data_IF_738903707064
#
_entry.id   IF_738903707064
#
_cell.length_a   1.000
_cell.length_b   1.000
_cell.length_c   1.000
_cell.angle_alpha   90.00
_cell.angle_beta   90.00
_cell.angle_gamma   90.00
#
_symmetry.space_group_name_H-M   'P 1'
#
loop_
_entity.id
_entity.type
_entity.pdbx_description
1 polymer ?
#
# COMPACT_ATOMS: atom_id res chain seq x y z
N UNK A 1 3.54 33.03 -19.24
CA UNK A 1 4.45 31.81 -18.34
C UNK A 1 5.38 31.39 -19.77
N UNK A 2 6.57 31.31 -19.43
CA UNK A 2 7.40 31.00 -20.48
C UNK A 2 7.36 29.57 -20.62
N UNK A 3 7.56 28.71 -21.35
CA UNK A 3 7.48 27.50 -21.63
C UNK A 3 8.40 26.92 -20.87
N UNK A 4 9.64 27.26 -20.95
CA UNK A 4 10.59 26.66 -19.98
C UNK A 4 10.13 26.42 -18.40
N UNK A 5 9.67 27.90 -18.02
CA UNK A 5 9.67 27.62 -16.55
C UNK A 5 8.34 26.38 -16.19
N UNK A 6 7.70 25.83 -16.90
CA UNK A 6 7.07 24.96 -16.93
C UNK A 6 7.21 23.17 -17.02
N UNK A 7 8.88 22.89 -18.16
CA UNK A 7 9.53 21.92 -18.30
C UNK A 7 10.68 21.72 -16.60
N UNK A 8 11.27 22.99 -15.82
CA UNK A 8 12.05 23.27 -15.15
C UNK A 8 10.98 22.49 -13.41
N UNK A 9 9.80 22.89 -13.41
CA UNK A 9 8.52 22.42 -12.64
C UNK A 9 8.65 21.06 -12.97
N UNK A 10 8.18 20.23 -14.12
CA UNK A 10 7.75 18.90 -14.42
C UNK A 10 8.94 18.23 -14.19
N UNK A 11 10.47 18.61 -14.21
CA UNK A 11 11.26 17.95 -13.78
C UNK A 11 11.86 17.65 -12.33
N UNK A 12 11.81 18.40 -11.63
CA UNK A 12 11.71 18.81 -10.10
C UNK A 12 10.47 18.20 -9.34
N UNK A 13 9.15 18.00 -10.91
CA UNK A 13 8.12 17.10 -9.59
C UNK A 13 8.48 15.25 -10.06
N UNK A 14 9.51 14.64 -11.10
CA UNK A 14 9.78 13.52 -11.00
C UNK A 14 10.99 13.50 -10.24
N UNK A 15 10.84 13.04 -9.15
CA UNK A 15 12.20 12.24 -8.22
C UNK A 15 12.23 10.87 -8.63
N UNK A 16 12.91 10.47 -10.10
CA UNK A 16 13.93 9.64 -10.31
C UNK A 16 14.69 9.34 -9.71
N UNK A 17 14.88 8.54 -8.31
CA UNK A 17 16.01 7.82 -7.79
C UNK A 17 17.18 6.91 -8.53
N UNK A 18 17.63 7.25 -9.53
CA UNK A 18 18.35 6.54 -10.56
C UNK A 18 19.89 6.93 -9.76
N UNK A 19 21.17 5.89 -9.69
CA UNK A 19 22.51 6.10 -9.31
C UNK A 19 22.54 7.55 -9.92
N UNK A 20 23.46 8.76 -9.16
CA UNK A 20 24.10 9.67 -9.36
C UNK A 20 24.71 10.15 -10.69
N UNK A 21 25.78 8.68 -10.91
CA UNK A 21 26.14 8.76 -12.03
C UNK A 21 25.74 8.29 -13.32
N UNK A 22 24.67 7.40 -13.55
CA UNK A 22 24.23 7.25 -14.58
C UNK A 22 23.34 8.20 -15.22
N UNK A 23 23.11 8.56 -14.41
CA UNK A 23 21.66 9.74 -15.13
C UNK A 23 22.55 10.98 -15.55
N UNK A 24 23.57 11.56 -14.50
CA UNK A 24 24.97 12.93 -15.67
C UNK A 24 25.62 12.18 -16.54
N UNK A 25 25.91 10.93 -16.63
CA UNK A 25 26.33 10.78 -17.99
C UNK A 25 25.33 11.00 -19.51
N UNK A 26 23.77 10.24 -19.06
CA UNK A 26 22.87 10.16 -19.98
C UNK A 26 22.34 11.38 -20.07
N UNK A 27 22.43 12.63 -19.51
CA UNK A 27 22.06 13.81 -19.84
C UNK A 27 23.05 14.62 -20.33
N UNK A 28 24.14 14.46 -19.70
CA UNK A 28 25.34 14.91 -20.38
C UNK A 28 25.90 14.62 -22.00
N UNK A 29 25.60 13.05 -22.58
CA UNK A 29 25.10 12.68 -23.31
C UNK A 29 24.28 13.27 -24.34
N UNK A 30 22.58 13.27 -23.84
CA UNK A 30 22.23 14.10 -24.73
C UNK A 30 22.41 15.76 -25.06
N UNK A 31 22.72 16.68 -24.01
CA UNK A 31 22.60 17.95 -24.15
C UNK A 31 23.98 17.89 -24.27
N UNK A 32 25.15 17.44 -24.96
CA UNK A 32 26.37 17.38 -25.91
C UNK A 32 25.68 17.22 -27.34
N UNK A 33 24.54 15.77 -27.57
CA UNK A 33 24.42 15.81 -28.74
C UNK A 33 23.58 16.63 -29.41
N UNK A 34 22.78 17.16 -27.89
CA UNK A 34 21.69 18.65 -28.55
C UNK A 34 22.51 20.19 -28.69
N UNK A 35 23.92 20.45 -28.19
CA UNK A 35 24.90 21.28 -28.65
C UNK A 35 25.38 20.94 -29.64
N UNK A 36 26.09 19.61 -29.77
CA UNK A 36 26.16 19.58 -31.20
C UNK A 36 25.31 20.16 -32.95
N UNK A 37 23.80 19.66 -32.61
CA UNK A 37 22.79 19.49 -33.16
C UNK A 37 22.54 21.08 -33.82
N UNK A 38 22.93 22.20 -32.51
CA UNK A 38 22.40 23.38 -32.39
C UNK A 38 24.11 24.37 -32.72
N UNK A 39 25.01 23.67 -32.54
CA UNK A 39 25.92 24.98 -33.33
C UNK A 39 26.36 24.54 -34.83
N UNK A 40 25.66 23.42 -35.32
CA UNK A 40 25.34 23.23 -37.32
C UNK A 40 24.16 24.42 -37.28
N UNK A 41 23.32 24.93 -36.48
CA UNK A 41 22.59 26.11 -37.28
C UNK A 41 22.61 27.29 -36.92
N UNK A 42 24.14 28.04 -36.76
CA UNK A 42 23.63 29.82 -36.66
C UNK A 42 24.47 29.87 -37.88
N UNK A 43 22.72 30.87 -39.02
CA UNK A 43 22.87 31.76 -39.57
C UNK A 43 23.59 32.71 -39.58
N UNK A 44 24.42 32.95 -40.91
CA UNK A 44 25.34 34.35 -40.98
C UNK A 44 24.13 35.36 -41.37
N UNK A 45 23.37 36.41 -40.93
CA UNK A 45 22.30 37.60 -41.38
C UNK A 45 22.55 37.87 -42.61
N UNK A 46 21.91 37.24 -43.72
CA UNK A 46 21.53 37.39 -44.81
C UNK A 46 20.51 37.41 -45.72
N UNK A 47 19.14 38.67 -45.60
CA UNK A 47 18.43 39.08 -46.78
C UNK A 47 18.23 37.47 -47.06
N UNK A 48 16.85 36.77 -47.13
CA UNK A 48 16.56 36.47 -48.57
C UNK A 48 16.18 34.90 -49.19
N UNK A 49 15.89 33.81 -47.98
CA UNK A 49 16.10 32.67 -48.65
C UNK A 49 15.29 31.64 -47.82
N UNK A 50 13.98 31.55 -47.33
CA UNK A 50 12.95 30.96 -47.13
C UNK A 50 12.15 30.01 -47.64
N UNK A 51 12.68 30.17 -49.30
CA UNK A 51 11.87 29.08 -49.87
C UNK A 51 12.40 27.78 -50.18
N UNK A 52 13.75 27.54 -49.90
CA UNK A 52 14.69 26.82 -50.05
C UNK A 52 15.16 25.39 -49.41
N UNK A 53 14.50 25.47 -47.98
CA UNK A 53 14.74 24.63 -46.91
C UNK A 53 13.47 23.55 -46.44
N UNK A 54 12.64 23.65 -47.54
CA UNK A 54 11.79 21.83 -47.60
C UNK A 54 12.65 21.03 -48.77
N UNK A 55 13.88 21.64 -48.73
CA UNK A 55 15.01 20.35 -50.16
C UNK A 55 15.63 19.70 -49.09
N UNK A 56 16.15 19.62 -47.57
CA UNK A 56 17.54 18.53 -47.18
C UNK A 56 16.94 17.28 -46.60
N UNK A 57 17.22 16.69 -47.38
CA UNK A 57 16.61 15.35 -46.91
C UNK A 57 17.58 14.23 -45.86
N UNK A 58 18.00 15.48 -45.34
CA UNK A 58 19.16 14.76 -44.12
C UNK A 58 18.84 15.45 -42.39
N UNK A 59 18.10 16.53 -42.44
CA UNK A 59 17.23 17.05 -41.40
C UNK A 59 16.59 16.42 -40.63
N UNK A 60 15.21 15.87 -41.43
CA UNK A 60 14.15 15.00 -41.26
C UNK A 60 14.31 14.09 -40.40
N UNK A 61 15.43 13.01 -41.17
CA UNK A 61 15.70 11.59 -39.83
C UNK A 61 16.09 11.82 -38.50
N UNK A 62 16.52 12.75 -38.24
CA UNK A 62 17.32 12.85 -37.00
C UNK A 62 16.08 13.03 -35.23
N UNK A 63 15.07 14.18 -35.99
CA UNK A 63 14.23 14.40 -35.30
C UNK A 63 12.69 13.29 -35.56
N UNK A 64 12.93 12.63 -36.13
CA UNK A 64 11.84 11.71 -36.64
C UNK A 64 12.19 10.78 -35.12
N UNK A 65 13.57 9.83 -35.39
CA UNK A 65 14.17 8.90 -34.64
C UNK A 65 13.94 9.63 -33.05
N UNK A 66 14.67 10.61 -32.61
CA UNK A 66 14.26 10.62 -31.13
C UNK A 66 12.75 11.10 -30.72
N UNK A 67 11.52 11.90 -31.76
CA UNK A 67 10.45 11.33 -31.17
C UNK A 67 10.02 9.84 -31.10
N UNK A 68 10.40 9.13 -31.75
CA UNK A 68 10.22 7.18 -32.19
C UNK A 68 10.61 6.97 -30.86
N UNK A 69 11.96 7.14 -29.98
CA UNK A 69 12.75 7.00 -29.29
C UNK A 69 11.99 7.00 -27.93
N UNK A 70 11.18 8.56 -27.97
CA UNK A 70 10.73 9.12 -26.97
C UNK A 70 9.27 8.21 -26.61
N UNK A 71 8.13 8.03 -27.88
CA UNK A 71 7.45 7.54 -27.62
C UNK A 71 7.26 5.87 -27.59
N UNK A 72 8.38 4.99 -28.26
CA UNK A 72 8.81 3.96 -28.06
C UNK A 72 9.21 3.98 -26.36
N UNK A 73 9.77 4.66 -25.54
CA UNK A 73 9.98 4.70 -24.26
C UNK A 73 8.71 4.85 -23.41
N UNK A 74 7.98 5.90 -23.70
CA UNK A 74 6.35 6.21 -23.40
C UNK A 74 5.79 4.62 -23.62
N UNK A 75 5.60 4.03 -24.74
CA UNK A 75 4.74 2.98 -24.92
C UNK A 75 5.63 1.46 -23.98
N UNK A 76 7.01 1.23 -23.87
CA UNK A 76 7.59 0.21 -23.10
C UNK A 76 7.37 0.91 -21.83
N UNK A 77 7.05 2.31 -21.18
CA UNK A 77 6.50 2.25 -19.80
C UNK A 77 5.18 2.23 -19.74
N UNK A 78 4.51 1.95 -20.41
CA UNK A 78 3.30 1.50 -20.41
C UNK A 78 2.84 0.08 -20.62
N UNK A 79 4.33 -1.06 -20.77
CA UNK A 79 3.86 -2.25 -20.77
C UNK A 79 3.42 -2.65 -19.74
N UNK A 80 1.87 -3.19 -19.56
CA UNK A 80 1.30 -3.47 -18.63
C UNK A 80 2.31 -4.30 -18.17
N UNK A 81 2.36 -4.52 -16.69
CA UNK A 81 2.82 -5.08 -15.28
C UNK A 81 1.72 -5.88 -15.34
N UNK A 82 2.13 -7.41 -15.55
CA UNK A 82 1.25 -8.80 -15.17
C UNK A 82 0.05 -8.08 -14.04
N UNK A 83 -1.00 -8.59 -14.15
CA UNK A 83 -1.95 -8.12 -12.92
C UNK A 83 -1.49 -8.95 -11.13
N UNK A 84 -1.05 -8.31 -10.75
CA UNK A 84 -0.90 -8.74 -9.61
C UNK A 84 -1.65 -9.89 -9.21
N UNK A 85 -1.48 -10.73 -8.73
CA UNK A 85 -2.03 -12.26 -8.19
C UNK A 85 -2.04 -11.64 -6.91
N UNK A 86 -3.38 -12.80 -6.28
CA UNK A 86 -3.86 -12.95 -5.16
C UNK A 86 -3.09 -13.30 -4.06
N UNK A 87 -2.29 -14.02 -4.53
CA UNK A 87 -0.67 -15.00 -3.98
C UNK A 87 0.39 -13.77 -4.19
N UNK A 88 0.68 -13.12 -4.68
CA UNK A 88 1.94 -12.24 -5.28
C UNK A 88 1.22 -10.92 -4.24
N UNK A 89 0.06 -10.61 -3.98
CA UNK A 89 -0.57 -9.41 -2.92
C UNK A 89 -0.50 -9.95 -1.40
N UNK A 90 -0.57 -11.30 -1.19
CA UNK A 90 -0.71 -11.80 0.19
C UNK A 90 1.23 -12.22 0.45
N UNK A 91 1.98 -12.40 -0.48
CA UNK A 91 3.16 -12.86 -0.09
C UNK A 91 3.90 -11.36 0.05
N UNK A 92 3.69 -10.03 -0.50
CA UNK A 92 4.22 -8.69 -0.45
C UNK A 92 3.55 -8.14 0.66
N UNK A 93 1.95 -8.38 1.35
CA UNK A 93 1.64 -8.38 2.33
C UNK A 93 2.38 -8.75 3.39
N UNK A 94 2.51 -10.27 3.65
CA UNK A 94 3.52 -10.65 4.67
C UNK A 94 4.96 -10.50 4.81
N UNK A 95 5.42 -10.03 3.70
CA UNK A 95 7.25 -9.22 4.05
C UNK A 95 6.95 -7.79 5.02
N UNK A 96 5.62 -7.35 5.35
CA UNK A 96 5.71 -5.53 5.44
C UNK A 96 6.42 -6.23 7.09
N UNK A 97 7.30 -5.45 7.49
CA UNK A 97 7.95 -5.62 8.93
C UNK A 97 6.75 -4.74 9.91
N UNK A 98 6.07 -3.84 9.86
CA UNK A 98 4.95 -3.32 10.63
C UNK A 98 3.82 -2.73 9.76
N UNK A 99 2.66 -3.48 10.00
CA UNK A 99 1.30 -3.01 10.02
C UNK A 99 0.47 -2.53 10.80
N UNK A 100 -0.19 -2.07 9.96
CA UNK A 100 -1.95 -1.50 11.70
C UNK A 100 -2.50 -1.54 10.42
N UNK A 101 -4.18 -2.51 11.13
CA UNK A 101 -5.22 -2.69 10.18
C UNK A 101 -6.37 -1.87 10.91
N UNK A 102 -7.09 -1.09 9.99
CA UNK A 102 -7.75 -0.42 11.14
C UNK A 102 -9.37 -0.90 10.46
N UNK A 103 -10.49 -1.48 11.05
CA UNK A 103 -11.80 -2.22 10.41
C UNK A 103 -12.66 -1.41 10.66
N UNK A 104 -13.67 -0.73 9.56
CA UNK A 104 -15.05 -0.28 9.81
C UNK A 104 -16.40 -1.09 9.32
N UNK A 105 -17.15 -1.11 10.04
CA UNK A 105 -18.65 -1.37 9.42
C UNK A 105 -18.98 -0.17 8.22
N UNK A 106 -19.38 -0.82 7.27
CA UNK A 106 -20.34 0.43 6.24
C UNK A 106 -20.89 1.67 7.05
N UNK A 107 -20.51 2.72 6.44
CA UNK A 107 -20.85 3.83 6.96
C UNK A 107 -20.25 4.69 8.43
N UNK A 108 -19.61 3.75 8.82
CA UNK A 108 -18.47 4.33 9.79
C UNK A 108 -17.13 5.20 9.42
N UNK A 109 -17.01 6.01 10.18
CA UNK A 109 -15.66 6.82 9.79
C UNK A 109 -14.25 6.65 11.14
N UNK A 110 -15.01 5.44 12.34
CA UNK A 110 -13.96 5.30 13.06
C UNK A 110 -14.30 3.65 13.84
N UNK A 111 -13.27 3.10 13.20
CA UNK A 111 -12.54 1.73 13.62
C UNK A 111 -13.32 1.31 14.49
N UNK A 112 -13.87 0.31 14.56
CA UNK A 112 -14.20 -0.95 15.68
C UNK A 112 -13.58 -1.39 16.43
N UNK A 113 -12.68 -1.83 15.42
CA UNK A 113 -11.72 -2.64 15.63
C UNK A 113 -10.20 -2.33 14.61
N UNK A 114 -9.05 -2.28 15.75
CA UNK A 114 -7.91 -2.11 14.73
C UNK A 114 -6.68 -3.06 15.71
N UNK A 115 -5.60 -3.35 14.25
CA UNK A 115 -4.56 -4.79 14.92
C UNK A 115 -3.51 -4.13 14.38
N UNK A 116 -2.62 -3.88 15.26
CA UNK A 116 -1.10 -3.94 14.76
C UNK A 116 -0.30 -4.74 15.19
N UNK A 117 0.65 -5.42 14.01
CA UNK A 117 1.65 -6.99 14.03
C UNK A 117 2.96 -5.88 13.38
N UNK A 118 4.16 -6.14 14.73
CA UNK A 118 5.94 -5.52 14.08
C UNK A 118 6.09 -6.80 14.19
N UNK A 119 6.90 -7.27 13.31
CA UNK A 119 7.93 -8.30 12.94
C UNK A 119 9.29 -7.90 14.04
N UNK A 120 9.65 -6.83 13.65
CA UNK A 120 10.88 -6.24 14.62
C UNK A 120 10.90 -6.79 15.68
N UNK A 121 9.65 -5.78 16.49
CA UNK A 121 9.65 -6.03 17.84
C UNK A 121 8.96 -7.03 18.40
N UNK A 122 8.97 -8.08 17.46
CA UNK A 122 7.72 -9.37 17.62
C UNK A 122 6.36 -9.35 18.57
N UNK A 123 5.68 -8.56 18.55
CA UNK A 123 4.64 -8.01 19.11
C UNK A 123 3.20 -7.75 18.11
N UNK A 124 2.18 -7.81 18.48
CA UNK A 124 0.94 -7.46 18.28
C UNK A 124 0.17 -6.63 19.13
N UNK A 125 -0.25 -5.95 18.77
CA UNK A 125 -1.86 -5.33 19.48
C UNK A 125 -2.81 -5.41 19.10
N UNK A 126 -4.14 -5.32 19.41
CA UNK A 126 -5.33 -4.86 19.30
C UNK A 126 -6.04 -4.47 19.90
N UNK A 127 -6.77 -3.84 19.50
CA UNK A 127 -8.20 -2.29 20.09
C UNK A 127 -8.92 -3.11 20.01
N UNK A 128 -9.69 -2.72 20.31
CA UNK A 128 -11.47 -3.24 20.42
C UNK A 128 -12.43 -2.53 21.16
N UNK A 129 -13.89 -1.85 20.40
CA UNK A 129 -14.38 -0.62 21.04
C UNK A 129 -13.87 0.47 20.40
N UNK A 130 -14.81 1.36 20.94
CA UNK A 130 -14.46 2.90 20.77
C UNK A 130 -14.43 3.94 21.90
N UNK A 131 -13.80 4.78 21.97
CA UNK A 131 -14.04 6.15 23.58
C UNK A 131 -13.12 5.16 24.37
N UNK A 132 -14.04 5.02 25.46
CA UNK A 132 -13.64 5.02 26.94
C UNK A 132 -13.49 3.67 27.31
N UNK A 133 -14.31 3.02 26.54
CA UNK A 133 -14.46 1.08 26.32
C UNK A 133 -13.65 0.36 25.86
N UNK A 134 -12.84 1.28 25.04
CA UNK A 134 -11.89 0.52 24.23
C UNK A 134 -11.06 -0.76 25.12
N UNK A 135 -10.88 -1.80 24.61
CA UNK A 135 -10.31 -3.03 25.27
C UNK A 135 -8.71 -2.52 24.62
N UNK A 136 -7.39 -3.02 25.04
CA UNK A 136 -6.55 -3.33 24.29
C UNK A 136 -5.93 -4.39 24.65
N UNK A 137 -5.41 -5.47 24.08
CA UNK A 137 -4.62 -6.44 24.34
C UNK A 137 -3.12 -6.42 23.43
N UNK A 138 -2.19 -6.43 24.36
CA UNK A 138 -1.00 -6.67 23.45
C UNK A 138 -0.33 -7.85 24.03
N UNK A 139 0.06 -8.56 22.90
CA UNK A 139 1.20 -10.02 22.69
C UNK A 139 2.44 -9.11 22.65
N UNK A 140 3.48 -9.99 23.78
CA UNK A 140 4.94 -9.31 23.51
C UNK A 140 5.54 -10.91 23.20
N UNK A 141 5.74 -11.31 22.65
CA UNK A 141 6.10 -12.74 22.24
C UNK A 141 7.83 -13.06 22.94
N UNK A 142 8.46 -12.06 22.65
CA UNK A 142 10.32 -11.87 23.42
C UNK A 142 10.14 -12.08 25.38
N UNK A 143 9.39 -11.75 25.43
CA UNK A 143 9.11 -11.59 27.04
C UNK A 143 8.06 -12.27 27.30
N UNK A 144 7.10 -13.50 26.78
CA UNK A 144 6.06 -14.27 27.27
C UNK A 144 4.87 -13.80 27.89
N UNK A 145 4.70 -12.30 27.59
CA UNK A 145 3.62 -12.00 28.40
C UNK A 145 2.60 -11.41 27.22
N UNK A 146 1.04 -11.37 27.64
CA UNK A 146 0.33 -10.91 27.14
C UNK A 146 -0.44 -9.57 28.13
N UNK A 147 -0.74 -8.12 28.30
CA UNK A 147 -0.76 -7.43 28.72
C UNK A 147 -2.15 -7.08 27.90
N UNK A 148 -3.11 -6.94 29.09
CA UNK A 148 -4.83 -6.63 28.68
C UNK A 148 -4.91 -5.45 29.29
N UNK A 149 -5.80 -4.15 29.12
CA UNK A 149 -6.13 -2.87 28.95
C UNK A 149 -7.89 -2.69 28.93
N UNK A 150 -8.45 -2.47 30.50
CA UNK A 150 -9.67 -2.42 30.46
C UNK A 150 -10.26 -1.42 30.87
N UNK A 151 -10.84 -0.24 30.94
CA UNK A 151 -11.20 1.10 31.76
C UNK A 151 -10.00 1.16 32.56
N UNK A 152 -8.83 1.45 32.02
CA UNK A 152 -7.33 1.85 32.60
C UNK A 152 -6.58 1.15 33.71
N UNK A 153 -7.56 -0.06 33.58
CA UNK A 153 -6.55 -1.58 34.36
C UNK A 153 -5.88 -2.20 33.90
N UNK A 154 -4.47 -2.39 33.76
CA UNK A 154 -3.52 -3.46 33.29
C UNK A 154 -3.31 -4.52 33.54
N UNK A 155 -3.93 -5.74 33.36
CA UNK A 155 -3.62 -6.70 33.58
C UNK A 155 -2.05 -7.52 33.12
N UNK A 156 -1.52 -8.09 33.27
CA UNK A 156 -0.55 -8.78 32.87
C UNK A 156 -0.26 -10.93 33.34
N UNK A 157 -0.18 -10.99 32.05
CA UNK A 157 -0.31 -12.87 32.08
C UNK A 157 0.74 -13.40 31.56
N UNK A 158 1.71 -14.41 32.23
CA UNK A 158 2.54 -15.03 31.32
C UNK A 158 1.52 -15.59 30.02
N UNK A 159 2.22 -16.28 29.10
CA UNK A 159 1.86 -16.26 27.30
C UNK A 159 2.31 -18.04 27.88
N UNK A 160 1.21 -18.62 27.47
CA UNK A 160 1.01 -20.63 27.81
C UNK A 160 1.08 -20.94 26.14
N UNK A 161 1.43 -22.16 26.21
CA UNK A 161 1.61 -22.83 24.61
C UNK A 161 0.25 -23.15 24.10
N UNK A 162 -1.42 -22.89 24.51
CA UNK A 162 -2.14 -22.78 23.86
C UNK A 162 -2.93 -21.20 23.50
N UNK A 163 -1.88 -20.35 24.22
CA UNK A 163 -2.02 -19.18 24.14
C UNK A 163 -1.66 -18.37 22.64
N UNK A 164 0.09 -19.32 22.29
CA UNK A 164 0.53 -18.78 21.82
C UNK A 164 0.08 -19.98 20.45
N UNK A 165 -0.38 -20.94 20.58
CA UNK A 165 -1.02 -21.25 19.52
C UNK A 165 -2.61 -20.62 18.98
N UNK A 166 -3.22 -20.01 19.70
CA UNK A 166 -4.42 -19.00 19.65
C UNK A 166 -3.52 -18.09 18.59
N UNK A 167 -2.33 -17.21 19.34
CA UNK A 167 -1.82 -16.46 18.39
C UNK A 167 -1.32 -16.54 16.83
N UNK A 168 -0.99 -17.90 17.44
CA UNK A 168 -0.60 -18.48 15.59
C UNK A 168 -2.00 -18.56 14.54
N UNK A 169 -3.09 -18.81 15.06
CA UNK A 169 -3.95 -19.04 14.16
C UNK A 169 -4.66 -17.92 13.87
N UNK A 170 -4.47 -17.02 15.07
CA UNK A 170 -5.05 -15.28 15.14
C UNK A 170 -3.99 -14.78 14.46
N UNK A 171 -2.97 -15.68 13.72
CA UNK A 171 -1.95 -15.11 13.09
C UNK A 171 -1.99 -14.21 11.70
N UNK A 172 -2.86 -14.67 11.09
CA UNK A 172 -3.68 -14.96 10.16
C UNK A 172 -3.86 -13.44 9.80
N UNK A 173 -2.87 -12.84 9.14
CA UNK A 173 -2.04 -11.27 9.18
C UNK A 173 -3.39 -10.81 8.25
N UNK A 174 -4.43 -11.67 7.79
CA UNK A 174 -5.12 -11.02 6.61
C UNK A 174 -6.59 -10.97 7.25
N UNK A 175 -7.00 -11.32 8.73
CA UNK A 175 -7.95 -10.98 9.03
C UNK A 175 -8.76 -9.55 9.14
N UNK A 176 -9.61 -9.42 7.90
CA UNK A 176 -10.30 -8.36 7.64
C UNK A 176 -9.81 -7.73 5.99
N UNK A 177 -8.38 -8.05 6.03
CA UNK A 177 -7.96 -7.54 4.57
C UNK A 177 -8.07 -8.36 3.30
N UNK A 178 -8.01 -9.87 3.89
CA UNK A 178 -8.06 -11.05 2.67
C UNK A 178 -9.78 -11.58 3.25
N UNK A 179 -10.63 -12.14 1.97
CA UNK A 179 -11.75 -12.65 2.24
C UNK A 179 -11.45 -14.44 2.77
N UNK A 180 -10.84 -15.17 2.69
CA UNK A 180 -9.90 -16.10 2.70
C UNK A 180 -8.65 -16.18 3.94
N UNK A 181 -9.14 -16.91 4.69
CA UNK A 181 -7.48 -17.51 5.59
C UNK A 181 -6.40 -18.12 5.14
N UNK A 182 -6.93 -19.29 3.69
CA UNK A 182 -5.77 -19.73 2.85
C UNK A 182 -6.02 -19.53 1.50
N UNK A 183 -5.44 -19.22 0.74
CA UNK A 183 -5.10 -19.39 -0.82
C UNK A 183 -5.59 -20.17 -1.18
N UNK A 184 -5.73 -21.44 -0.96
CA UNK A 184 -6.39 -22.58 -1.13
C UNK A 184 -8.13 -22.70 -1.54
N UNK A 185 -8.26 -21.53 -0.29
CA UNK A 185 -9.86 -21.69 -0.11
C UNK A 185 -10.64 -20.80 -1.28
N UNK A 186 -9.75 -19.87 -1.54
CA UNK A 186 -10.57 -19.40 -2.73
C UNK A 186 -10.94 -20.51 -3.76
N UNK A 187 -12.67 -19.74 -3.90
CA UNK A 187 -13.22 -20.93 -4.53
C UNK A 187 -12.62 -21.10 -6.49
N UNK A 188 -12.93 -22.03 -7.52
CA UNK A 188 -12.20 -22.50 -8.43
C UNK A 188 -12.90 -21.73 -9.27
N UNK A 189 -14.31 -21.68 -9.07
CA UNK A 189 -15.20 -20.13 -9.91
C UNK A 189 -14.78 -18.62 -9.64
N UNK A 190 -14.24 -18.49 -8.73
CA UNK A 190 -13.78 -17.41 -8.45
C UNK A 190 -13.03 -15.95 -9.64
N UNK A 191 -13.64 -14.93 -9.82
CA UNK A 191 -12.57 -14.55 -10.94
C UNK A 191 -12.11 -12.93 -10.07
N UNK A 192 -10.78 -13.24 -10.98
CA UNK A 192 -10.04 -11.89 -10.00
C UNK A 192 -9.88 -10.49 -11.75
N UNK A 193 -10.05 -9.99 -11.17
CA UNK A 193 -9.85 -8.67 -12.31
C UNK A 193 -9.09 -8.06 -11.80
N UNK A 194 -8.09 -6.47 -12.44
CA UNK A 194 -7.81 -5.38 -12.56
C UNK A 194 -9.07 -4.43 -13.10
N UNK A 195 -9.08 -3.53 -12.26
CA UNK A 195 -10.26 -2.56 -12.22
C UNK A 195 -10.01 -0.91 -12.92
N UNK A 196 -9.99 -0.71 -14.00
CA UNK A 196 -9.86 0.55 -14.42
C UNK A 196 -10.68 1.73 -14.64
N UNK A 197 -11.54 1.82 -13.54
CA UNK A 197 -12.59 2.74 -13.39
C UNK A 197 -12.15 4.05 -13.25
N UNK A 198 -12.07 4.76 -13.59
CA UNK A 198 -11.47 6.17 -13.15
C UNK A 198 -12.14 6.81 -11.69
N UNK A 199 -13.73 6.38 -11.64
CA UNK A 199 -14.12 6.68 -10.63
C UNK A 199 -13.96 5.62 -9.18
N UNK A 200 -13.54 4.94 -9.62
CA UNK A 200 -13.52 3.91 -8.46
C UNK A 200 -11.62 4.00 -8.27
N UNK A 201 -10.79 4.27 -8.84
CA UNK A 201 -9.67 4.96 -8.94
C UNK A 201 -9.16 5.90 -8.02
N UNK A 202 -10.11 6.51 -7.97
CA UNK A 202 -10.15 8.38 -7.72
C UNK A 202 -9.86 7.97 -5.93
N UNK A 203 -11.14 7.13 -5.45
CA UNK A 203 -11.21 6.57 -4.27
C UNK A 203 -9.80 6.42 -3.07
N UNK A 204 -8.79 6.14 -3.52
CA UNK A 204 -7.30 5.77 -3.32
C UNK A 204 -6.12 6.24 -4.40
N UNK A 205 -6.00 7.77 -4.23
CA UNK A 205 -4.72 8.38 -4.85
C UNK A 205 -3.58 7.37 -4.89
N UNK A 206 -3.23 7.06 -6.44
CA UNK A 206 -1.60 6.47 -6.37
C UNK A 206 -2.00 4.86 -6.19
N UNK A 207 -3.13 4.21 -6.64
CA UNK A 207 -3.63 2.80 -6.32
C UNK A 207 -3.87 2.22 -7.59
N UNK A 208 -3.13 0.79 -7.39
CA UNK A 208 -4.11 -0.12 -8.73
C UNK A 208 -5.63 -0.51 -7.93
N UNK A 209 -6.71 -0.67 -8.88
CA UNK A 209 -7.58 -1.39 -8.18
C UNK A 209 -8.13 -2.77 -8.34
N UNK A 210 -8.04 -4.07 -7.75
CA UNK A 210 -7.97 -5.25 -7.56
C UNK A 210 -9.57 -5.80 -7.47
N UNK A 211 -10.54 -6.66 -7.78
CA UNK A 211 -11.26 -7.06 -7.36
C UNK A 211 -11.42 -8.31 -7.71
N UNK A 212 -12.23 -9.66 -6.86
CA UNK A 212 -12.36 -10.57 -6.39
C UNK A 212 -13.75 -10.73 -6.57
N UNK A 213 -14.33 -11.44 -7.49
CA UNK A 213 -15.44 -12.01 -7.35
C UNK A 213 -16.16 -13.24 -7.20
N UNK A 214 -17.11 -13.68 -6.05
CA UNK A 214 -17.37 -15.54 -6.00
C UNK A 214 -18.58 -15.59 -5.42
N UNK A 215 -19.51 -17.16 -5.71
CA UNK A 215 -20.23 -17.46 -4.91
C UNK A 215 -20.19 -17.87 -3.68
N UNK A 216 -21.01 -17.82 -2.57
CA UNK A 216 -20.52 -18.66 -1.28
C UNK A 216 -21.88 -18.83 -1.18
N UNK A 217 -21.87 -20.81 -1.22
CA UNK A 217 -23.28 -21.21 -0.51
C UNK A 217 -22.83 -21.52 1.18
N UNK A 218 -23.92 -20.85 1.72
CA UNK A 218 -23.91 -21.47 3.43
C UNK A 218 -24.27 -23.08 3.43
N UNK A 219 -23.58 -23.99 3.86
CA UNK A 219 -24.31 -25.02 4.26
C UNK A 219 -25.85 -25.65 5.04
N UNK A 220 -25.83 -24.37 5.91
CA UNK A 220 -26.99 -24.14 6.61
C UNK A 220 -27.88 -23.29 5.45
N UNK A 221 -28.06 -22.82 4.35
CA UNK A 221 -29.22 -22.04 3.79
C UNK A 221 -28.68 -22.02 2.43
N UNK A 222 -29.92 -22.84 1.76
CA UNK A 222 -30.61 -22.37 0.44
C UNK A 222 -29.95 -21.21 -0.70
N UNK A 223 -30.02 -20.06 0.45
CA UNK A 223 -29.41 -18.86 -0.17
C UNK A 223 -28.28 -18.51 -0.47
N UNK A 224 -27.96 -18.60 -1.49
CA UNK A 224 -26.57 -18.28 -2.36
C UNK A 224 -26.25 -16.48 -2.02
N UNK A 225 -25.34 -16.37 -1.66
CA UNK A 225 -24.44 -15.35 -1.27
C UNK A 225 -23.30 -14.94 -2.83
N UNK A 226 -23.15 -13.77 -3.15
CA UNK A 226 -22.46 -13.45 -3.83
C UNK A 226 -21.64 -12.22 -3.04
N UNK A 227 -20.57 -12.44 -3.01
CA UNK A 227 -19.53 -11.65 -2.62
C UNK A 227 -18.33 -11.27 -3.39
N UNK A 228 -17.92 -9.71 -3.23
CA UNK A 228 -17.26 -8.81 -3.93
C UNK A 228 -16.04 -8.38 -3.23
N UNK A 229 -14.70 -8.89 -3.30
CA UNK A 229 -14.04 -7.74 -2.55
C UNK A 229 -12.97 -7.11 -3.28
N UNK A 230 -13.01 -5.90 -2.79
CA UNK A 230 -12.23 -5.12 -3.75
C UNK A 230 -10.71 -4.55 -2.76
N UNK A 231 -9.49 -4.71 -3.61
CA UNK A 231 -8.41 -4.06 -2.88
C UNK A 231 -7.68 -3.63 -3.76
N UNK A 232 -7.32 -2.01 -3.10
CA UNK A 232 -6.80 -0.61 -3.48
C UNK A 232 -4.63 -0.86 -2.81
N UNK A 233 -4.09 -1.46 -4.03
CA UNK A 233 -2.76 -1.48 -3.76
C UNK A 233 -2.29 -0.16 -4.36
N UNK A 234 -0.91 0.47 -3.15
CA UNK A 234 0.15 1.28 -3.48
C UNK A 234 0.94 0.76 -4.97
N UNK A 235 0.57 1.37 -6.02
CA UNK A 235 1.23 1.13 -7.71
C UNK A 235 2.51 1.63 -7.42
N UNK A 236 3.23 1.83 -6.45
CA UNK A 236 4.72 2.00 -6.57
C UNK A 236 5.56 0.91 -5.82
N UNK A 237 4.69 0.50 -4.29
CA UNK A 237 5.14 -0.47 -3.35
C UNK A 237 4.59 -1.77 -3.36
N UNK A 238 3.58 -1.97 -3.99
CA UNK A 238 2.63 -3.07 -4.31
C UNK A 238 1.75 -3.84 -3.20
N UNK A 239 2.00 -2.58 -1.60
CA UNK A 239 1.04 -3.08 -0.51
C UNK A 239 -0.34 -2.39 -0.39
N UNK A 240 -0.83 -3.06 0.26
CA UNK A 240 -2.64 -2.53 0.04
C UNK A 240 -2.62 -1.28 1.02
N UNK A 241 -3.30 -0.67 0.98
CA UNK A 241 -4.15 0.63 1.33
C UNK A 241 -5.22 0.50 2.48
N UNK A 242 -6.02 -0.03 1.06
CA UNK A 242 -7.62 -0.44 1.68
C UNK A 242 -7.82 -1.49 0.66
N UNK A 243 -8.89 -2.46 1.93
CA UNK A 243 -9.40 -3.32 0.80
C UNK A 243 -11.31 -3.24 1.60
N UNK A 244 -11.98 -3.87 0.74
CA UNK A 244 -13.76 -3.24 0.87
C UNK A 244 -14.27 -5.17 0.61
N UNK A 245 -15.02 -5.47 1.24
CA UNK A 245 -15.92 -6.42 1.37
C UNK A 245 -17.75 -5.76 0.87
N UNK A 246 -17.80 -6.84 -0.15
CA UNK A 246 -19.23 -6.05 -0.30
C UNK A 246 -19.95 -7.74 -0.41
N UNK A 247 -21.36 -7.73 -0.35
CA UNK A 247 -22.36 -8.77 -0.08
C UNK A 247 -23.65 -8.22 -1.05
N UNK A 248 -24.04 -9.20 -1.81
CA UNK A 248 -25.21 -9.02 -2.33
C UNK A 248 -26.10 -10.80 -2.32
N UNK A 249 -27.01 -10.58 -2.15
CA UNK A 249 -27.79 -12.25 -2.35
C UNK A 249 -28.19 -12.32 -3.45
N UNK A 250 -28.93 -13.39 -3.86
CA UNK A 250 -29.47 -13.61 -5.16
C UNK A 250 -30.43 -13.01 -5.53
N UNK A 251 -31.56 -12.63 -4.68
CA UNK A 251 -32.63 -11.80 -4.90
C UNK A 251 -32.13 -9.86 -5.09
N UNK A 252 -31.33 -9.76 -4.62
CA UNK A 252 -30.69 -8.22 -4.75
C UNK A 252 -30.03 -7.73 -5.91
N UNK A 253 -30.04 -6.76 -6.78
CA UNK A 253 -29.65 -6.81 -8.26
C UNK A 253 -28.15 -5.75 -7.81
N UNK A 254 -27.89 -5.10 -6.69
CA UNK A 254 -27.30 -4.21 -6.02
C UNK A 254 -25.87 -4.56 -4.91
N UNK A 255 -24.91 -4.61 -5.18
CA UNK A 255 -23.67 -5.14 -4.10
C UNK A 255 -23.55 -4.00 -3.43
N UNK A 256 -23.59 -4.27 -1.93
CA UNK A 256 -23.83 -4.10 -0.49
C UNK A 256 -22.43 -3.71 0.52
N UNK A 257 -22.15 -2.78 0.48
CA UNK A 257 -20.27 -2.42 1.58
C UNK A 257 -21.13 -3.30 2.66
N UNK A 258 -20.37 -4.32 3.41
CA UNK A 258 -20.47 -4.96 4.34
C UNK A 258 -19.26 -4.05 5.66
N UNK A 259 -18.21 -4.69 4.74
CA UNK A 259 -17.38 -3.88 5.81
C UNK A 259 -15.58 -3.48 5.22
N UNK A 260 -15.04 -2.85 5.29
CA UNK A 260 -13.81 -1.99 5.01
C UNK A 260 -12.82 -2.06 5.80
N UNK A 261 -11.51 -2.34 5.43
CA UNK A 261 -10.00 -2.25 6.26
C UNK A 261 -9.40 -0.97 5.74
N UNK A 262 -8.59 -0.41 6.40
CA UNK A 262 -7.88 0.68 6.14
C UNK A 262 -6.19 -0.02 6.69
N UNK A 263 -5.47 0.25 5.89
CA UNK A 263 -3.59 -0.60 6.25
C UNK A 263 -2.92 0.16 6.48
N UNK A 264 -2.27 0.73 7.27
CA UNK A 264 -1.03 1.25 7.54
C UNK A 264 0.15 0.77 7.80
N UNK A 265 1.34 1.30 7.33
CA UNK A 265 2.67 0.85 7.81
C UNK A 265 3.16 1.48 9.03
N UNK A 266 2.78 1.67 9.63
CA UNK A 266 4.08 2.75 10.80
C UNK A 266 5.08 2.39 11.08
N UNK A 267 5.86 3.40 11.20
CA UNK A 267 7.71 3.21 11.86
C UNK A 267 7.70 2.29 12.98
N UNK A 268 8.71 1.65 13.02
CA UNK A 268 8.60 1.25 14.49
C UNK A 268 8.74 2.27 16.00
N UNK A 269 8.91 2.84 16.01
CA UNK A 269 8.77 4.46 16.88
C UNK A 269 7.48 4.55 16.99
N UNK A 270 6.73 5.18 16.26
CA UNK A 270 5.40 5.17 16.40
C UNK A 270 4.70 3.75 16.93
N UNK A 271 4.67 2.28 16.58
CA UNK A 271 4.60 1.85 17.41
C UNK A 271 4.43 1.79 18.77
N UNK A 272 6.18 1.86 19.18
CA UNK A 272 6.60 2.25 20.49
C UNK A 272 5.57 3.25 21.16
N UNK A 273 5.67 4.27 20.56
CA UNK A 273 4.44 5.64 21.24
C UNK A 273 2.97 5.37 21.52
N UNK A 274 2.36 4.39 20.25
CA UNK A 274 1.01 3.53 20.84
C UNK A 274 1.61 3.06 21.95
N UNK A 275 2.01 1.89 21.87
CA UNK A 275 2.53 1.30 23.52
C UNK A 275 2.57 2.20 24.40
N UNK A 276 3.32 2.73 24.51
CA UNK A 276 3.78 3.59 25.51
C UNK A 276 2.48 4.42 25.96
N UNK A 277 1.65 5.30 25.02
CA UNK A 277 0.89 5.68 25.28
C UNK A 277 -0.71 4.83 26.17
N UNK A 278 -0.39 3.46 25.85
CA UNK A 278 -1.41 2.70 26.09
C UNK A 278 -1.41 2.05 27.32
N UNK A 279 -0.01 1.49 27.29
CA UNK A 279 0.57 0.93 29.02
C UNK A 279 1.30 1.35 29.99
N UNK A 280 1.32 2.65 29.74
CA UNK A 280 3.14 3.62 30.31
C UNK A 280 4.18 3.25 29.74
N UNK A 281 5.01 4.19 30.13
CA UNK A 281 6.44 3.99 30.21
C UNK A 281 6.99 3.06 31.10
N UNK A 282 8.15 2.36 30.45
CA UNK A 282 8.70 1.13 31.23
C UNK A 282 9.58 2.01 31.81
N UNK A 283 8.96 1.17 33.55
CA UNK A 283 10.08 1.61 34.60
C UNK A 283 11.35 1.09 34.73
N UNK A 284 12.57 1.74 34.15
CA UNK A 284 14.10 1.46 34.50
C UNK A 284 14.79 1.34 35.64
N UNK A 285 13.24 1.48 36.53
CA UNK A 285 14.44 1.15 37.64
C UNK A 285 14.40 -0.18 38.70
N UNK A 286 13.49 -1.41 38.33
CA UNK A 286 13.85 -2.47 38.93
C UNK A 286 14.50 -3.53 38.32
N UNK A 287 15.28 -4.20 38.85
CA UNK A 287 16.31 -5.36 38.31
C UNK A 287 15.63 -6.35 37.72
N UNK A 288 14.07 -6.64 37.69
CA UNK A 288 12.65 -7.64 37.11
C UNK A 288 13.04 -7.19 35.27
N UNK A 289 13.05 -8.23 34.75
CA UNK A 289 12.94 -8.35 33.52
C UNK A 289 11.28 -7.38 32.84
N UNK A 290 11.94 -5.99 32.81
CA UNK A 290 10.75 -4.92 32.43
C UNK A 290 10.32 -5.40 30.98
N UNK A 291 8.79 -5.22 30.86
CA UNK A 291 8.26 -5.73 29.81
C UNK A 291 7.55 -4.43 29.35
N UNK A 292 7.55 -4.42 27.89
CA UNK A 292 7.26 -3.12 26.68
C UNK A 292 5.39 -2.58 27.98
N UNK A 293 5.59 -1.71 28.66
CA UNK A 293 4.73 -0.49 28.64
C UNK A 293 4.14 -1.21 30.00
N UNK A 294 4.77 -1.67 31.30
CA UNK A 294 4.32 -2.03 32.60
C UNK A 294 4.43 -0.60 33.04
N UNK A 295 2.99 -0.43 33.92
CA UNK A 295 2.80 1.40 34.59
C UNK A 295 3.75 1.11 35.41
N UNK A 296 5.10 1.90 35.67
CA UNK A 296 5.67 1.75 37.24
C UNK A 296 5.10 2.33 38.45
N UNK A 297 4.97 1.27 38.84
CA UNK A 297 4.12 1.41 40.35
C UNK A 297 4.68 2.58 41.08
N UNK A 298 3.95 3.64 40.86
CA UNK A 298 3.80 4.73 41.71
C UNK A 298 2.98 4.09 43.15
N UNK A 299 3.92 3.92 43.72
CA UNK A 299 3.34 4.01 45.61
C UNK A 299 3.24 5.29 45.60
#
# INVERSE_FOLDING_TARGET
MNPADNLERAIADLHLTTKTGTDKHILDDAFSALRGAVHVQQPTTGTGVWRTFLKSRIAVPAAVAAMIVISFALFFSTLSKDPVTVEELCGTFGNAENVCVSTFKAGQKIPYQQAWTSQSMKMRLFKTGSGNQAQFAMWDIPNEVKMTMYLSAVQTQELTEPMLAELEESVTPLSGIFPFSYIRDIPEKAQWKRISDPAVTAAVPGSEVYELLWAQQDTASEVVLYRRWRVFVDARTSLPKRAELYVRSGLEQEYKLESFVVITYPGESEIQDIVRNIFGQRDNRTDDPGFIGTPGVRR
#
